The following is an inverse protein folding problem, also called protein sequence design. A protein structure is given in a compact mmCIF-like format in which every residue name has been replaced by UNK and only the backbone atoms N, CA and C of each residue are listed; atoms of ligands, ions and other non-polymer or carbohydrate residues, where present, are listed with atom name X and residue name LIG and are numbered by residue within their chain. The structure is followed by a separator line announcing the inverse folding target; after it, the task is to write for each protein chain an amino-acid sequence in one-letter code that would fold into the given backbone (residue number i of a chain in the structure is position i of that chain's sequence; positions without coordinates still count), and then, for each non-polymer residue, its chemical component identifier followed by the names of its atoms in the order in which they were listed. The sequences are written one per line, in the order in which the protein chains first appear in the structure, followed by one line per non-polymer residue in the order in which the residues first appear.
data_IF_707499184722
#
_entry.id   IF_707499184722
#
_cell.length_a   1.000
_cell.length_b   1.000
_cell.length_c   1.000
_cell.angle_alpha   90.00
_cell.angle_beta   90.00
_cell.angle_gamma   90.00
#
_symmetry.space_group_name_H-M   'P 1'
#
loop_
_entity.id
_entity.type
_entity.pdbx_description
1 polymer ?
#
# COMPACT_ATOMS: atom_id res chain seq x y z
N UNK A 1 -18.62 -10.35 -16.81
CA UNK A 1 -19.00 -11.73 -15.28
C UNK A 1 -18.35 -11.12 -14.61
N UNK A 2 -18.98 -11.66 -13.05
CA UNK A 2 -17.90 -11.21 -11.81
C UNK A 2 -17.92 -12.27 -11.92
N UNK A 3 -16.95 -12.59 -11.31
CA UNK A 3 -15.74 -13.69 -10.96
C UNK A 3 -16.66 -14.42 -9.55
N UNK A 4 -16.34 -15.78 -9.26
CA UNK A 4 -17.62 -16.73 -8.50
C UNK A 4 -16.89 -16.45 -7.31
N UNK A 5 -15.54 -16.12 -7.26
CA UNK A 5 -14.45 -16.37 -5.75
C UNK A 5 -13.11 -16.10 -6.51
N UNK A 6 -12.56 -15.01 -6.17
CA UNK A 6 -11.01 -14.22 -5.75
C UNK A 6 -10.25 -14.79 -4.68
N UNK A 7 -9.07 -16.00 -5.44
CA UNK A 7 -8.17 -16.43 -4.33
C UNK A 7 -6.75 -15.40 -4.48
N UNK A 8 -6.43 -15.71 -3.32
CA UNK A 8 -5.30 -14.84 -2.53
C UNK A 8 -4.47 -15.66 -2.61
N UNK A 9 -3.26 -15.86 -2.57
CA UNK A 9 -1.90 -16.68 -2.50
C UNK A 9 -0.33 -15.98 -2.44
N UNK A 10 0.43 -16.28 -1.86
CA UNK A 10 1.48 -15.60 -2.20
C UNK A 10 2.69 -16.85 -3.25
N UNK A 11 3.49 -16.43 -4.12
CA UNK A 11 3.89 -17.41 -4.55
C UNK A 11 5.44 -17.46 -3.47
N UNK A 12 6.05 -18.96 -3.82
CA UNK A 12 7.42 -19.42 -3.49
C UNK A 12 8.41 -19.54 -4.03
N UNK A 13 8.20 -19.20 -5.28
CA UNK A 13 9.41 -20.09 -5.94
C UNK A 13 9.78 -18.26 -7.39
N UNK A 14 10.71 -18.20 -7.24
CA UNK A 14 11.14 -17.25 -8.04
C UNK A 14 11.29 -17.29 -9.47
N UNK A 15 10.97 -16.51 -10.56
CA UNK A 15 10.73 -16.35 -12.01
C UNK A 15 10.20 -17.76 -12.85
N UNK A 16 9.20 -17.71 -11.90
CA UNK A 16 7.97 -18.34 -12.32
C UNK A 16 7.08 -17.57 -13.51
N UNK A 17 6.51 -18.19 -14.75
CA UNK A 17 5.67 -17.39 -15.69
C UNK A 17 4.40 -16.33 -15.04
N UNK A 18 3.64 -16.97 -13.34
CA UNK A 18 3.26 -15.97 -13.15
C UNK A 18 3.40 -14.93 -12.38
N UNK A 19 4.98 -15.13 -11.78
CA UNK A 19 5.72 -13.77 -11.74
C UNK A 19 6.31 -12.82 -12.85
N UNK A 20 6.48 -13.10 -13.99
CA UNK A 20 6.63 -12.43 -14.96
C UNK A 20 5.30 -11.55 -15.34
N UNK A 21 4.42 -12.20 -15.50
CA UNK A 21 2.85 -11.18 -15.19
C UNK A 21 2.52 -10.66 -14.52
N UNK A 22 3.01 -11.00 -13.31
CA UNK A 22 3.18 -9.79 -12.37
C UNK A 22 3.62 -8.55 -12.17
N UNK A 23 4.86 -8.67 -12.51
CA UNK A 23 5.61 -7.80 -13.35
C UNK A 23 5.15 -6.79 -14.58
N UNK A 24 4.75 -7.58 -15.41
CA UNK A 24 3.67 -6.24 -16.49
C UNK A 24 2.95 -5.88 -16.19
N UNK A 25 2.04 -6.69 -14.94
CA UNK A 25 0.88 -6.02 -14.45
C UNK A 25 1.33 -4.70 -13.42
N UNK A 26 2.29 -4.97 -12.94
CA UNK A 26 2.94 -4.12 -11.88
C UNK A 26 3.37 -2.61 -12.93
N UNK A 27 3.69 -2.58 -13.91
CA UNK A 27 4.19 -1.93 -14.72
C UNK A 27 3.08 -0.99 -15.76
N UNK A 28 2.19 -2.20 -15.75
CA UNK A 28 0.83 -1.70 -16.19
C UNK A 28 -0.25 -0.93 -15.42
N UNK A 29 0.04 -1.15 -14.54
CA UNK A 29 -0.63 0.01 -13.32
C UNK A 29 -0.32 0.84 -12.51
N UNK A 30 1.37 1.02 -12.26
CA UNK A 30 1.66 2.39 -11.73
C UNK A 30 2.64 3.05 -11.95
N UNK A 31 2.72 4.44 -12.48
CA UNK A 31 3.59 5.33 -13.32
C UNK A 31 5.12 4.80 -12.84
N UNK A 32 5.80 5.27 -13.90
CA UNK A 32 7.53 4.91 -13.98
C UNK A 32 8.00 5.52 -12.70
N UNK A 33 7.74 6.96 -12.55
CA UNK A 33 8.43 7.31 -11.36
C UNK A 33 8.16 7.10 -9.92
N UNK A 34 6.65 6.65 -9.73
CA UNK A 34 6.92 5.79 -8.65
C UNK A 34 6.72 4.38 -8.55
N UNK A 35 7.77 3.74 -9.60
CA UNK A 35 8.21 2.27 -8.88
C UNK A 35 9.57 2.37 -8.52
N UNK A 36 9.68 1.22 -8.07
CA UNK A 36 10.90 0.52 -7.40
C UNK A 36 11.39 -0.54 -8.23
N UNK A 37 12.53 -1.45 -8.21
CA UNK A 37 12.70 -2.20 -9.07
C UNK A 37 12.13 -3.77 -9.50
N UNK A 38 11.59 -4.29 -10.00
CA UNK A 38 10.46 -5.22 -9.40
C UNK A 38 11.30 -6.39 -8.95
N UNK A 39 12.85 -6.62 -9.28
CA UNK A 39 13.87 -7.98 -8.81
C UNK A 39 13.81 -7.49 -7.23
N UNK A 40 12.88 -6.28 -6.62
CA UNK A 40 13.37 -5.95 -5.33
C UNK A 40 11.91 -6.30 -4.42
N UNK A 41 10.59 -6.75 -5.45
CA UNK A 41 9.81 -6.85 -5.29
C UNK A 41 9.30 -8.30 -5.31
N UNK A 42 10.01 -8.90 -6.38
CA UNK A 42 9.92 -10.35 -6.77
C UNK A 42 10.56 -11.30 -5.92
N UNK A 43 12.14 -10.91 -4.83
CA UNK A 43 12.65 -11.53 -3.67
C UNK A 43 11.75 -11.71 -3.03
N UNK A 44 10.71 -11.15 -2.49
CA UNK A 44 9.95 -11.34 -1.52
C UNK A 44 9.12 -12.71 -1.39
N UNK A 45 8.77 -13.40 -2.39
CA UNK A 45 8.36 -14.55 -2.73
C UNK A 45 9.24 -15.74 -2.48
N UNK A 46 10.49 -14.99 -2.18
CA UNK A 46 11.63 -16.30 -2.17
C UNK A 46 11.98 -16.53 -0.49
N UNK A 47 11.51 -15.46 -0.05
CA UNK A 47 12.18 -14.98 1.50
C UNK A 47 11.62 -15.49 2.50
N UNK A 48 10.21 -16.24 1.94
CA UNK A 48 9.04 -16.63 3.24
C UNK A 48 9.48 -17.31 4.22
N UNK A 49 11.10 -18.35 3.97
CA UNK A 49 11.62 -19.32 5.42
C UNK A 49 12.50 -18.44 6.28
N UNK A 50 12.56 -16.94 5.88
CA UNK A 50 13.27 -16.02 6.78
C UNK A 50 13.04 -15.08 7.85
N UNK A 51 11.95 -15.40 8.08
CA UNK A 51 11.03 -14.77 9.33
C UNK A 51 12.73 -14.02 10.16
N UNK A 52 12.60 -12.94 10.27
CA UNK A 52 13.36 -12.54 10.95
C UNK A 52 12.80 -11.44 12.52
N UNK A 53 12.83 -11.75 13.49
CA UNK A 53 12.01 -10.83 14.44
C UNK A 53 12.57 -9.72 14.02
N UNK A 54 13.19 -9.27 13.84
CA UNK A 54 13.72 -7.50 13.93
C UNK A 54 13.85 -6.82 12.28
N UNK A 55 13.83 -7.70 11.22
CA UNK A 55 13.79 -7.34 10.03
C UNK A 55 12.87 -6.87 9.63
N UNK A 56 12.25 -6.43 8.46
CA UNK A 56 10.89 -6.45 7.29
C UNK A 56 10.62 -7.97 7.02
N UNK A 57 9.12 -8.50 6.72
CA UNK A 57 8.83 -9.11 6.47
C UNK A 57 8.02 -9.11 6.10
N UNK A 58 8.81 -9.03 4.37
CA UNK A 58 7.58 -8.53 3.23
C UNK A 58 6.75 -10.05 2.71
N UNK A 59 6.10 -9.34 1.75
CA UNK A 59 4.82 -9.80 0.75
C UNK A 59 4.78 -9.43 -0.29
N UNK A 60 4.81 -10.69 -1.37
CA UNK A 60 3.85 -10.16 -2.34
C UNK A 60 2.83 -11.27 -2.33
N UNK A 61 1.71 -10.71 -2.47
CA UNK A 61 0.53 -11.50 -2.43
C UNK A 61 -0.39 -11.56 -4.37
N UNK A 62 -0.67 -12.53 -4.81
CA UNK A 62 -1.26 -12.57 -6.26
C UNK A 62 -2.35 -13.11 -6.14
N UNK A 63 -3.32 -12.40 -7.03
CA UNK A 63 -5.05 -13.07 -7.19
C UNK A 63 -4.93 -13.42 -8.32
N UNK A 64 -6.35 -14.15 -8.79
CA UNK A 64 -6.54 -15.07 -9.23
C UNK A 64 -8.39 -15.46 -9.57
N UNK A 65 -8.49 -16.05 -10.71
CA UNK A 65 -10.24 -16.69 -10.86
C UNK A 65 -10.17 -17.80 -10.62
N UNK A 66 -10.48 -18.32 -9.38
CA UNK A 66 -10.58 -20.08 -9.35
C UNK A 66 -8.67 -20.49 -8.17
N UNK A 67 -8.70 -21.60 -8.45
CA UNK A 67 -7.45 -22.07 -7.94
C UNK A 67 -6.12 -22.06 -8.97
N UNK A 68 -6.22 -21.65 -9.98
CA UNK A 68 -5.31 -21.81 -10.91
C UNK A 68 -4.08 -20.80 -10.82
N UNK A 69 -2.97 -21.00 -9.82
CA UNK A 69 -2.06 -20.66 -9.44
C UNK A 69 -0.86 -20.33 -10.05
N UNK A 70 -0.44 -21.05 -10.73
CA UNK A 70 0.47 -21.34 -12.03
C UNK A 70 0.05 -20.56 -13.03
N UNK A 71 -1.10 -20.14 -13.53
CA UNK A 71 -1.91 -19.87 -14.64
C UNK A 71 -1.39 -18.04 -15.24
N UNK A 72 -0.74 -17.79 -15.68
CA UNK A 72 -0.26 -16.08 -16.13
C UNK A 72 -1.73 -15.53 -16.82
N UNK A 73 -2.36 -16.10 -17.40
CA UNK A 73 -3.38 -15.39 -17.83
C UNK A 73 -4.58 -15.66 -16.78
N UNK A 74 -4.86 -15.95 -15.87
CA UNK A 74 -5.91 -15.96 -14.69
C UNK A 74 -5.66 -15.17 -13.36
N UNK A 75 -4.14 -14.27 -13.44
CA UNK A 75 -3.85 -13.19 -12.74
C UNK A 75 -4.87 -12.12 -12.81
N UNK A 76 -5.24 -11.76 -12.03
CA UNK A 76 -6.53 -10.34 -11.83
C UNK A 76 -5.55 -9.32 -10.71
N UNK A 77 -4.52 -9.42 -10.36
CA UNK A 77 -4.18 -8.58 -9.21
C UNK A 77 -3.48 -9.03 -8.66
N UNK A 78 -2.12 -7.97 -7.56
CA UNK A 78 -1.29 -8.49 -6.92
C UNK A 78 -0.93 -7.23 -6.06
N UNK A 79 -0.38 -7.74 -4.95
CA UNK A 79 -0.40 -6.48 -3.39
C UNK A 79 1.05 -6.83 -3.48
N UNK A 80 1.97 -5.67 -3.06
CA UNK A 80 3.01 -5.76 -2.21
C UNK A 80 3.28 -5.21 -0.76
N UNK A 81 4.15 -5.37 0.08
CA UNK A 81 4.56 -4.65 1.14
C UNK A 81 4.91 -5.43 2.45
N UNK A 82 5.28 -4.54 3.90
CA UNK A 82 6.01 -5.37 4.30
C UNK A 82 5.23 -5.49 5.68
N UNK A 83 5.25 -6.08 7.14
CA UNK A 83 5.51 -5.90 8.35
C UNK A 83 6.69 -5.24 8.99
N UNK A 84 6.26 -4.26 9.33
CA UNK A 84 7.69 -3.35 10.42
C UNK A 84 7.36 -3.03 11.43
N UNK A 85 8.36 -4.65 12.42
CA UNK A 85 9.06 -4.31 13.48
C UNK A 85 8.79 -2.90 14.52
N UNK A 86 8.11 -2.56 15.76
CA UNK A 86 7.69 -1.27 16.00
C UNK A 86 7.53 -0.40 15.20
N UNK A 87 6.30 -0.60 14.02
CA UNK A 87 5.80 0.58 13.19
C UNK A 87 4.84 0.27 12.98
N UNK A 88 4.29 -0.61 12.46
CA UNK A 88 2.86 -1.23 11.44
C UNK A 88 3.11 -2.06 10.28
N UNK A 89 1.92 -2.31 10.07
CA UNK A 89 1.77 -2.82 8.48
C UNK A 89 2.17 -1.83 7.17
N UNK A 90 2.76 -1.77 6.04
CA UNK A 90 2.72 -0.88 5.01
C UNK A 90 2.63 -1.36 3.69
N UNK A 91 1.97 -1.39 3.29
CA UNK A 91 1.27 -1.62 1.85
C UNK A 91 2.29 -0.42 0.66
N UNK A 92 3.10 -1.33 -0.41
CA UNK A 92 3.63 0.08 -1.09
C UNK A 92 2.85 -0.07 -2.54
N UNK A 93 2.50 -1.33 -3.14
CA UNK A 93 1.95 -1.55 -3.77
C UNK A 93 0.54 -2.07 -4.47
N UNK A 94 -0.64 -1.84 -5.03
CA UNK A 94 -1.64 -2.75 -5.16
C UNK A 94 -2.23 -2.39 -7.10
N UNK A 95 -1.64 -3.84 -7.71
CA UNK A 95 -2.70 -3.53 -8.88
C UNK A 95 -3.95 -4.10 -9.17
N UNK A 96 -4.54 -4.18 -10.22
CA UNK A 96 -5.69 -4.79 -10.30
C UNK A 96 -6.00 -4.87 -11.80
N UNK A 97 -6.11 -5.77 -12.42
CA UNK A 97 -6.23 -5.68 -14.30
C UNK A 97 -7.40 -5.37 -14.50
N UNK A 98 -7.36 -4.88 -15.70
CA UNK A 98 -8.31 -3.86 -16.39
C UNK A 98 -9.58 -4.54 -16.48
N UNK A 99 -10.05 -5.53 -16.67
CA UNK A 99 -10.73 -7.01 -16.93
C UNK A 99 -11.26 -7.08 -15.30
N UNK A 100 -10.49 -7.05 -14.30
CA UNK A 100 -10.81 -7.45 -12.96
C UNK A 100 -11.25 -6.20 -12.20
N UNK A 101 -11.58 -4.97 -12.64
CA UNK A 101 -11.64 -3.89 -11.77
C UNK A 101 -12.89 -3.69 -11.55
N UNK A 102 -13.41 -3.04 -10.14
CA UNK A 102 -14.89 -3.62 -9.65
C UNK A 102 -15.49 -4.71 -9.76
N UNK A 103 -14.68 -5.80 -9.05
CA UNK A 103 -15.05 -7.30 -8.96
C UNK A 103 -14.58 -7.59 -7.48
N UNK A 104 -14.06 -6.80 -6.99
CA UNK A 104 -13.69 -6.98 -4.99
C UNK A 104 -12.81 -7.18 -4.81
N UNK A 105 -11.39 -7.87 -6.31
CA UNK A 105 -10.20 -7.92 -6.33
C UNK A 105 -8.91 -6.99 -5.34
N UNK A 106 -9.25 -5.56 -5.51
CA UNK A 106 -8.44 -4.85 -4.55
C UNK A 106 -8.93 -5.10 -3.01
N UNK A 107 -9.95 -5.20 -2.66
CA UNK A 107 -10.51 -5.63 -1.20
C UNK A 107 -10.02 -6.64 -0.74
N UNK A 108 -10.25 -7.72 -1.75
CA UNK A 108 -9.31 -9.41 -1.32
C UNK A 108 -7.92 -9.18 -1.23
N UNK A 109 -7.59 -8.48 -1.85
CA UNK A 109 -5.88 -8.16 -1.89
C UNK A 109 -5.44 -7.70 -0.35
N UNK A 110 -5.99 -6.24 -0.33
CA UNK A 110 -5.73 -5.74 1.08
C UNK A 110 -5.96 -6.39 2.27
N UNK A 111 -7.46 -7.30 2.22
CA UNK A 111 -7.55 -7.98 3.35
C UNK A 111 -6.68 -9.16 3.69
N UNK A 112 -6.34 -9.75 2.74
CA UNK A 112 -5.13 -10.89 2.66
C UNK A 112 -3.87 -9.75 3.26
N UNK A 113 -3.38 -9.22 2.99
CA UNK A 113 -2.38 -8.64 3.04
C UNK A 113 -2.44 -7.97 4.97
N UNK A 114 -3.59 -7.37 5.48
CA UNK A 114 -3.88 -7.44 6.87
C UNK A 114 -3.71 -8.57 7.53
N UNK A 115 -4.42 -9.67 7.17
CA UNK A 115 -3.64 -10.88 7.63
C UNK A 115 -3.24 -11.33 7.61
N UNK A 116 -1.90 -11.33 6.81
CA UNK A 116 -0.33 -11.72 6.67
C UNK A 116 0.54 -10.72 7.28
N UNK A 117 -0.12 -9.58 7.86
CA UNK A 117 0.74 -8.38 8.83
C UNK A 117 0.26 -8.76 10.50
N UNK A 118 -0.63 -9.20 10.34
CA UNK A 118 -1.54 -9.61 11.74
C UNK A 118 -0.87 -11.30 12.36
N UNK A 119 -0.65 -11.91 10.94
CA UNK A 119 0.43 -12.97 11.48
C UNK A 119 1.51 -13.00 11.69
N UNK A 120 2.32 -12.22 11.25
CA UNK A 120 4.04 -11.45 11.41
C UNK A 120 4.04 -10.66 12.62
N UNK A 121 2.84 -10.05 13.19
CA UNK A 121 2.82 -8.88 14.53
C UNK A 121 3.13 -9.86 15.37
N UNK A 122 2.14 -11.29 14.99
CA UNK A 122 1.86 -12.31 16.51
C UNK A 122 3.22 -12.77 16.39
N UNK A 123 3.86 -13.22 15.38
CA UNK A 123 5.63 -13.90 15.44
C UNK A 123 6.57 -13.02 15.82
N UNK A 124 6.54 -11.47 15.91
CA UNK A 124 6.91 -10.97 16.70
C UNK A 124 7.20 -10.49 17.57
N UNK A 125 5.76 -10.76 18.44
CA UNK A 125 5.58 -10.67 19.85
C UNK A 125 4.99 -9.38 19.95
N UNK A 126 4.46 -8.47 19.06
CA UNK A 126 3.74 -7.25 18.82
C UNK A 126 2.38 -7.40 18.51
N UNK A 127 1.80 -6.28 18.80
CA UNK A 127 0.62 -6.29 18.12
C UNK A 127 0.30 -5.21 16.41
N UNK A 128 -0.59 -5.60 15.94
CA UNK A 128 -0.44 -4.74 14.56
C UNK A 128 -1.57 -3.48 14.82
N UNK A 129 -1.11 -2.18 15.02
CA UNK A 129 -1.69 -1.00 15.59
C UNK A 129 -2.47 -0.79 14.33
N UNK A 130 -1.61 -0.79 13.11
CA UNK A 130 -2.94 -0.08 12.00
C UNK A 130 -1.86 -1.04 10.69
N UNK A 131 -2.45 -0.30 9.52
CA UNK A 131 -1.39 -0.29 8.41
C UNK A 131 -1.54 0.47 7.73
N UNK A 132 -0.98 0.98 6.65
CA UNK A 132 -0.71 2.82 5.69
C UNK A 132 -0.41 1.51 4.67
N UNK A 133 -0.96 2.56 3.55
CA UNK A 133 -0.63 2.25 2.45
C UNK A 133 -1.05 4.27 1.73
N UNK A 134 0.22 4.18 0.63
CA UNK A 134 0.64 5.69 -0.11
C UNK A 134 -0.02 5.54 -1.85
N UNK A 135 -0.26 6.43 -2.10
CA UNK A 135 -0.75 6.67 -3.35
C UNK A 135 -0.66 7.67 -4.19
N UNK A 136 -0.54 7.90 -5.27
CA UNK A 136 -0.61 9.51 -6.08
C UNK A 136 -2.09 10.10 -6.00
N UNK A 137 -2.09 11.08 -6.42
CA UNK A 137 -3.21 11.64 -6.20
C UNK A 137 -2.71 12.79 -7.82
N UNK A 138 -3.69 12.38 -8.61
CA UNK A 138 -3.26 13.51 -9.99
C UNK A 138 -3.64 14.97 -9.47
N UNK A 139 -3.11 15.72 -10.03
CA UNK A 139 -2.66 17.37 -9.80
C UNK A 139 -4.15 17.56 -10.84
N UNK A 140 -4.36 19.14 -10.83
CA UNK A 140 -5.34 19.90 -11.33
C UNK A 140 -5.52 19.48 -12.73
N UNK A 141 -4.65 19.31 -13.19
CA UNK A 141 -4.32 19.60 -15.21
C UNK A 141 -4.24 17.92 -15.14
N UNK A 142 -4.07 17.09 -14.95
CA UNK A 142 -4.33 15.95 -15.29
C UNK A 142 -5.47 15.56 -15.75
N UNK A 143 -6.15 14.95 -16.92
CA UNK A 143 -7.27 14.25 -17.67
C UNK A 143 -8.20 13.69 -16.35
N UNK A 144 -9.41 13.54 -16.81
CA UNK A 144 -10.78 12.86 -16.19
C UNK A 144 -10.21 11.87 -15.95
N UNK A 145 -9.40 10.39 -16.78
CA UNK A 145 -8.99 9.31 -16.11
C UNK A 145 -8.27 9.20 -14.84
N UNK A 146 -7.43 10.18 -14.67
CA UNK A 146 -6.46 10.47 -13.53
C UNK A 146 -7.20 10.00 -12.50
N UNK A 147 -7.92 11.41 -12.57
CA UNK A 147 -9.23 11.67 -11.28
C UNK A 147 -9.96 10.58 -10.77
N UNK A 148 -10.39 9.93 -12.31
CA UNK A 148 -11.44 8.63 -11.96
C UNK A 148 -10.67 7.40 -11.21
N UNK A 149 -9.29 6.96 -11.54
CA UNK A 149 -8.69 6.30 -10.78
C UNK A 149 -8.28 6.36 -9.48
N UNK A 150 -7.96 7.70 -9.33
CA UNK A 150 -7.74 8.45 -7.61
C UNK A 150 -9.12 7.95 -6.87
N UNK A 151 -9.98 8.23 -7.42
CA UNK A 151 -11.34 7.96 -7.18
C UNK A 151 -11.94 6.83 -6.46
N UNK A 152 -11.05 5.69 -7.40
CA UNK A 152 -11.30 4.18 -7.37
C UNK A 152 -10.63 3.59 -6.30
N UNK A 153 -9.15 4.55 -6.27
CA UNK A 153 -8.08 3.95 -5.24
C UNK A 153 -8.51 4.27 -3.67
N UNK A 154 -9.23 5.72 -3.79
CA UNK A 154 -9.77 5.74 -2.42
C UNK A 154 -11.00 5.25 -2.01
N UNK A 155 -12.10 5.36 -2.80
CA UNK A 155 -12.89 3.91 -2.73
C UNK A 155 -12.44 2.38 -2.28
N UNK A 156 -11.15 1.86 -2.79
CA UNK A 156 -11.01 0.65 -2.75
C UNK A 156 -10.56 0.37 -1.42
N UNK A 157 -10.01 1.41 -0.87
CA UNK A 157 -9.01 1.63 0.43
C UNK A 157 -10.24 1.30 1.67
N UNK A 158 -11.05 2.53 1.46
CA UNK A 158 -12.42 2.88 1.94
C UNK A 158 -13.15 1.48 2.42
N UNK A 159 -13.37 0.59 1.59
CA UNK A 159 -13.85 -0.39 1.41
C UNK A 159 -13.79 -1.60 2.64
N UNK A 160 -12.16 -1.33 2.73
CA UNK A 160 -11.82 -2.32 3.75
C UNK A 160 -11.44 -1.62 5.06
N UNK A 161 -12.36 -0.54 5.06
CA UNK A 161 -12.25 0.63 6.64
C UNK A 161 -10.65 1.31 6.61
N UNK A 162 -10.22 1.33 5.49
CA UNK A 162 -9.04 2.37 5.20
C UNK A 162 -9.71 4.08 5.37
N UNK A 163 -8.49 5.07 5.78
CA UNK A 163 -9.00 6.35 5.54
C UNK A 163 -7.98 6.93 5.05
N UNK A 164 -8.24 8.14 4.45
CA UNK A 164 -7.36 8.82 3.97
C UNK A 164 -7.26 10.34 4.53
N UNK A 165 -5.95 10.03 5.01
CA UNK A 165 -4.72 11.58 5.81
C UNK A 165 -4.70 12.72 5.20
N UNK A 166 -6.40 13.59 5.19
CA UNK A 166 -6.11 14.99 4.62
C UNK A 166 -5.23 16.04 5.20
N UNK A 167 -4.66 16.40 4.19
CA UNK A 167 -3.51 17.73 4.23
C UNK A 167 -2.25 17.15 4.46
N UNK A 168 -1.50 15.74 4.17
CA UNK A 168 -0.63 15.08 4.30
C UNK A 168 -0.34 14.73 2.96
N UNK A 169 1.08 15.06 2.49
CA UNK A 169 1.40 14.58 1.09
C UNK A 169 3.15 14.52 1.61
N UNK A 170 3.59 13.27 1.28
CA UNK A 170 4.80 13.03 1.24
C UNK A 170 5.66 12.94 0.08
N UNK A 171 6.60 13.85 0.17
CA UNK A 171 7.14 13.58 -1.13
C UNK A 171 8.68 12.79 -0.87
N UNK A 172 8.46 11.55 -1.98
CA UNK A 172 9.33 10.60 -1.88
C UNK A 172 10.15 10.40 -2.83
N UNK A 173 11.35 10.21 -3.23
CA UNK A 173 12.09 10.00 -4.20
C UNK A 173 11.21 9.33 -5.59
N UNK A 174 11.64 9.97 -6.79
CA UNK A 174 11.61 9.09 -8.01
C UNK A 174 13.00 8.32 -8.24
N UNK A 175 12.48 6.76 -7.98
CA UNK A 175 13.84 5.90 -8.26
C UNK A 175 14.28 5.80 -9.96
N UNK A 176 13.43 6.00 -10.63
CA UNK A 176 13.47 5.96 -12.02
C UNK A 176 14.40 7.47 -12.62
N UNK A 177 14.69 8.34 -11.75
CA UNK A 177 14.87 9.55 -12.45
C UNK A 177 16.65 9.77 -11.66
N UNK A 178 17.32 10.35 -12.27
CA UNK A 178 18.62 10.47 -12.30
C UNK A 178 19.15 11.52 -11.03
N UNK A 179 17.96 12.80 -11.68
CA UNK A 179 18.24 13.92 -10.64
C UNK A 179 17.65 13.42 -9.30
N UNK A 180 18.84 13.58 -8.32
CA UNK A 180 18.73 13.13 -6.88
C UNK A 180 17.23 13.98 -6.14
N UNK A 181 16.87 15.04 -6.79
CA UNK A 181 15.62 15.91 -6.12
C UNK A 181 14.49 15.74 -7.06
N UNK A 182 14.29 14.94 -8.12
CA UNK A 182 13.21 14.81 -8.46
C UNK A 182 12.15 13.49 -7.63
N UNK A 183 10.83 13.94 -7.35
CA UNK A 183 10.00 13.66 -6.38
C UNK A 183 8.68 13.26 -6.75
N UNK A 184 8.05 12.56 -6.14
CA UNK A 184 7.25 11.79 -6.31
C UNK A 184 6.07 11.68 -5.19
N UNK A 185 5.19 13.48 -5.29
CA UNK A 185 3.93 13.47 -4.07
C UNK A 185 3.17 12.13 -4.07
N UNK A 186 2.95 12.10 -3.21
CA UNK A 186 2.34 10.25 -2.64
C UNK A 186 1.26 11.44 -1.28
N UNK A 187 -0.23 11.01 -1.75
CA UNK A 187 -0.92 10.83 -0.10
C UNK A 187 -1.09 9.28 0.80
N UNK A 188 -1.36 9.70 1.62
CA UNK A 188 -1.21 8.80 2.87
C UNK A 188 -2.34 7.99 2.99
N UNK A 189 -2.55 6.56 3.21
CA UNK A 189 -4.01 6.42 3.71
C UNK A 189 -3.50 5.54 4.98
N UNK A 190 -4.19 5.40 6.18
CA UNK A 190 -4.37 4.50 7.34
C UNK A 190 -5.40 3.85 7.39
N UNK A 191 -5.74 2.54 7.95
CA UNK A 191 -6.40 1.31 8.18
C UNK A 191 -5.91 1.68 9.58
N UNK A 192 -6.87 1.94 10.78
CA UNK A 192 -6.69 1.23 12.10
C UNK A 192 -6.98 -0.27 12.32
N UNK A 193 -5.93 -1.44 12.88
CA UNK A 193 -6.25 -2.39 13.13
C UNK A 193 -6.69 -3.17 14.54
N UNK A 194 -5.33 -2.71 15.41
CA UNK A 194 -5.56 -2.86 16.80
C UNK A 194 -5.62 -1.03 17.75
N UNK A 195 -5.20 -0.03 16.87
CA UNK A 195 -5.43 1.37 17.34
C UNK A 195 -7.25 1.76 17.45
N UNK A 196 -7.96 2.50 17.98
CA UNK A 196 -8.90 3.22 17.19
C UNK A 196 -8.84 4.24 16.69
N UNK A 197 -9.72 4.28 15.76
CA UNK A 197 -9.90 5.70 14.80
C UNK A 197 -9.63 7.13 15.48
N UNK A 198 -10.01 7.12 16.85
CA UNK A 198 -9.75 8.62 17.20
C UNK A 198 -8.63 8.61 17.73
N UNK A 199 -7.81 7.50 18.03
CA UNK A 199 -6.43 7.87 18.51
C UNK A 199 -5.62 8.45 17.28
N UNK A 200 -6.16 8.96 15.71
CA UNK A 200 -5.31 9.16 14.83
C UNK A 200 -5.39 10.63 14.82
N UNK A 201 -4.76 11.85 16.04
CA UNK A 201 -4.95 12.79 15.91
C UNK A 201 -3.65 13.46 14.85
N UNK A 202 -3.87 14.83 14.42
CA UNK A 202 -2.98 15.63 13.58
C UNK A 202 -1.33 15.31 14.26
N UNK A 203 -1.23 15.70 15.51
CA UNK A 203 -0.23 15.55 16.27
C UNK A 203 0.58 13.89 15.91
N UNK A 204 -0.38 12.55 16.17
CA UNK A 204 -0.15 11.36 15.76
C UNK A 204 0.41 11.22 14.46
N UNK A 205 -0.76 11.67 13.50
CA UNK A 205 -0.21 11.15 12.02
C UNK A 205 1.04 11.88 11.11
N UNK A 206 1.58 12.72 12.08
CA UNK A 206 2.62 13.64 11.74
C UNK A 206 3.82 12.57 11.82
N UNK A 207 3.77 12.35 13.29
CA UNK A 207 4.59 11.47 13.86
C UNK A 207 4.63 10.17 12.48
N UNK A 208 3.81 9.20 12.36
CA UNK A 208 3.31 8.20 11.29
C UNK A 208 4.48 8.40 10.18
N UNK A 209 3.91 9.50 9.39
CA UNK A 209 4.68 9.75 8.76
C UNK A 209 5.90 10.30 8.49
N UNK A 210 6.65 10.63 9.73
CA UNK A 210 8.41 11.25 10.46
C UNK A 210 8.85 9.61 10.36
N UNK A 211 8.17 8.53 10.89
CA UNK A 211 8.62 7.20 11.32
C UNK A 211 8.46 6.54 9.87
N UNK A 212 7.37 6.80 9.11
CA UNK A 212 7.71 5.94 7.84
C UNK A 212 8.68 6.71 6.95
N UNK A 213 9.01 8.05 6.71
CA UNK A 213 10.25 8.80 5.99
C UNK A 213 11.50 7.67 6.88
N UNK A 214 11.75 7.71 8.05
CA UNK A 214 12.96 7.48 8.57
C UNK A 214 12.96 6.05 8.18
N UNK A 215 11.91 4.74 8.43
CA UNK A 215 12.23 3.33 8.48
C UNK A 215 11.78 2.93 7.35
N UNK A 216 11.14 3.65 6.10
CA UNK A 216 11.19 2.93 4.95
C UNK A 216 11.83 3.25 3.86
N UNK A 217 11.92 5.14 3.73
CA UNK A 217 12.56 6.17 2.96
C UNK A 217 14.05 5.55 3.28
N UNK A 218 14.47 5.75 4.58
CA UNK A 218 15.44 6.08 5.11
C UNK A 218 15.98 7.15 5.44
N UNK A 219 14.70 8.10 5.15
CA UNK A 219 15.48 9.45 5.21
C UNK A 219 15.64 10.29 7.04
N UNK A 220 16.57 10.87 7.02
CA UNK A 220 16.44 11.23 8.50
C UNK A 220 16.11 13.08 8.23
N UNK A 221 16.81 13.69 9.30
CA UNK A 221 16.39 15.03 9.51
C UNK A 221 17.44 15.71 8.93
N UNK A 222 17.20 16.45 7.92
CA UNK A 222 18.19 17.45 7.43
C UNK A 222 18.15 16.52 6.02
N UNK A 223 17.74 15.37 5.42
CA UNK A 223 17.47 14.99 4.44
C UNK A 223 16.42 15.63 3.49
N UNK A 224 16.38 15.67 2.04
CA UNK A 224 15.83 16.56 1.50
C UNK A 224 14.23 16.11 1.46
N UNK A 225 13.99 14.70 1.01
CA UNK A 225 12.92 14.30 0.53
C UNK A 225 12.21 14.57 2.24
N UNK A 226 12.81 14.01 3.71
CA UNK A 226 12.20 14.29 4.56
C UNK A 226 11.84 15.96 4.84
N UNK A 227 12.99 16.94 4.48
CA UNK A 227 12.45 18.30 5.29
C UNK A 227 11.54 18.87 3.69
N UNK A 228 11.22 18.11 3.16
CA UNK A 228 9.91 19.06 1.69
C UNK A 228 8.98 18.33 2.55
N UNK A 229 8.64 17.15 3.36
CA UNK A 229 7.96 16.35 3.20
C UNK A 229 7.30 16.75 4.97
N UNK A 230 7.96 17.67 5.58
CA UNK A 230 7.54 18.05 6.61
C UNK A 230 7.31 19.75 6.40
N UNK A 231 7.44 19.87 5.58
CA UNK A 231 7.46 21.80 5.39
C UNK A 231 6.04 22.24 4.27
N UNK A 232 5.66 21.25 3.33
CA UNK A 232 4.11 20.82 3.16
C UNK A 232 3.14 20.44 3.79
N UNK A 233 3.35 19.43 5.12
CA UNK A 233 2.82 19.05 6.04
C UNK A 233 1.56 19.97 6.93
N UNK A 234 0.47 19.62 6.20
CA UNK A 234 -0.61 20.37 7.12
C UNK A 234 -2.07 19.84 7.47
N UNK A 235 -1.61 18.06 8.08
CA UNK A 235 -2.63 17.85 8.64
C UNK A 235 -3.71 18.37 8.87
N UNK A 236 -4.79 17.84 8.88
CA UNK A 236 -6.15 18.73 8.81
C UNK A 236 -6.94 17.42 10.13
N UNK A 237 -6.54 16.00 9.69
CA UNK A 237 -7.36 14.62 10.36
C UNK A 237 -7.83 13.76 9.09
N UNK A 238 -8.07 12.59 9.38
CA UNK A 238 -9.01 11.46 8.91
C UNK A 238 -10.09 12.10 7.75
N UNK A 239 -10.41 11.40 6.59
CA UNK A 239 -10.87 12.13 5.80
C UNK A 239 -11.63 10.60 5.13
N UNK A 240 -13.00 10.33 4.97
CA UNK A 240 -13.59 9.23 4.25
C UNK A 240 -14.75 9.78 3.06
N UNK A 241 -14.69 9.16 2.14
CA UNK A 241 -15.17 9.46 0.90
C UNK A 241 -16.88 9.39 1.17
N UNK A 242 -16.92 8.87 2.75
CA UNK A 242 -18.83 8.34 3.22
C UNK A 242 -18.94 9.02 4.29
N UNK A 243 -18.77 10.77 4.93
CA UNK A 243 -18.82 11.19 6.34
C UNK A 243 -19.49 10.52 7.21
N UNK A 244 -20.83 9.62 6.43
CA UNK A 244 -21.35 9.02 7.46
C UNK A 244 -21.03 8.02 8.61
N UNK A 245 -20.01 7.47 7.67
CA UNK A 245 -19.14 6.16 8.05
C UNK A 245 -18.41 6.51 8.96
N UNK A 246 -17.54 7.40 8.81
CA UNK A 246 -16.72 8.07 9.72
C UNK A 246 -17.05 8.57 10.80
N UNK A 247 -18.50 9.09 11.12
CA UNK A 247 -19.46 9.35 12.34
C UNK A 247 -19.81 7.91 13.17
N UNK A 248 -20.07 6.88 12.09
CA UNK A 248 -20.32 6.37 12.51
C UNK A 248 -18.86 5.45 13.77
N UNK A 249 -17.96 5.22 12.79
CA UNK A 249 -16.96 4.62 13.21
C UNK A 249 -16.29 5.50 14.83
N UNK A 250 -16.35 6.88 15.03
CA UNK A 250 -15.87 7.72 15.62
C UNK A 250 -16.92 7.73 16.94
N UNK A 251 -17.79 7.02 16.47
CA UNK A 251 -19.41 6.43 17.77
C UNK A 251 -18.91 5.31 18.51
N UNK A 252 -18.51 4.42 18.04
CA UNK A 252 -17.97 2.94 18.70
C UNK A 252 -16.63 2.78 19.18
#
# INVERSE_FOLDING_TARGET
MAFSKVYCWEPTELGTPVLAAAERLYEGTIAAGERIPWMWIERAAGEKNVRRPTGWMKHLILATAGPNFDDPEALLGYAYGAFIPGFGGYICYVGVSEKARKQGVGSRLFESMFTAFAADATYAGESLPFVIWESHRPTADEGEAAHRLWNARVRAFEKVGGLWVEGLELITPDYDNEDPTASVPLQLFVKPIGDSVASFTAPRLRTIAKELMEKVYHEQPGDYFHDQTLAVMNVVGLKSAQPAALAATLAG
#
